data_IF_633764258382
#
_entry.id   IF_633764258382
#
_cell.length_a   1.000
_cell.length_b   1.000
_cell.length_c   1.000
_cell.angle_alpha   90.00
_cell.angle_beta   90.00
_cell.angle_gamma   90.00
#
_symmetry.space_group_name_H-M   'P 1'
#
loop_
_entity.id
_entity.type
_entity.pdbx_description
1 polymer ?
#
# COMPACT_ATOMS: atom_id res chain seq x y z
N UNK A 1 -5.30 23.71 -11.41
CA UNK A 1 -3.95 23.13 -10.72
C UNK A 1 -3.95 22.05 -9.51
N UNK A 2 -3.24 20.87 -9.80
CA UNK A 2 -3.05 20.02 -8.70
C UNK A 2 -1.80 19.41 -8.45
N UNK A 3 -1.95 19.54 -7.03
CA UNK A 3 -0.18 18.31 -6.78
C UNK A 3 0.18 16.98 -7.31
N UNK A 4 1.04 17.00 -8.21
CA UNK A 4 1.63 16.27 -8.88
C UNK A 4 2.62 15.51 -7.54
N UNK A 5 3.44 15.37 -6.69
CA UNK A 5 3.22 14.73 -5.26
C UNK A 5 4.14 15.80 -4.39
N UNK A 6 3.96 15.39 -2.96
CA UNK A 6 4.64 16.00 -2.25
C UNK A 6 5.06 15.50 -0.83
N UNK A 7 6.68 15.39 -1.29
CA UNK A 7 7.83 14.86 -0.83
C UNK A 7 8.16 15.85 0.60
N UNK A 8 9.08 15.45 1.59
CA UNK A 8 9.88 15.68 2.85
C UNK A 8 10.73 17.64 1.75
N UNK A 9 11.50 17.53 1.06
CA UNK A 9 12.20 18.61 0.15
C UNK A 9 11.39 18.92 -1.04
N UNK A 10 10.78 18.28 -1.39
CA UNK A 10 10.22 18.99 -2.95
C UNK A 10 8.76 18.84 -3.15
N UNK A 11 8.14 19.56 -3.95
CA UNK A 11 6.86 19.52 -4.44
C UNK A 11 6.38 19.55 -5.90
N UNK A 12 5.68 18.76 -6.57
CA UNK A 12 5.02 19.12 -7.83
C UNK A 12 3.82 19.80 -7.78
N UNK A 13 3.96 20.98 -8.94
CA UNK A 13 2.27 21.08 -9.39
C UNK A 13 2.61 20.90 -10.40
N UNK A 14 0.97 20.77 -10.97
CA UNK A 14 0.56 20.37 -12.51
C UNK A 14 -0.70 20.97 -12.54
N UNK A 15 -1.11 20.92 -13.98
CA UNK A 15 -1.98 21.45 -14.75
C UNK A 15 -2.30 21.28 -15.94
N UNK A 16 -3.38 21.71 -16.63
CA UNK A 16 -3.74 21.56 -17.91
C UNK A 16 -3.61 22.70 -18.84
N UNK A 17 -2.61 22.30 -19.88
CA UNK A 17 -2.48 23.71 -21.05
C UNK A 17 -3.54 24.18 -21.13
N UNK A 18 -3.94 25.31 -21.64
CA UNK A 18 -4.83 26.08 -22.51
C UNK A 18 -4.73 26.68 -23.84
N UNK A 19 -5.54 26.60 -24.50
CA UNK A 19 -4.61 26.89 -26.02
C UNK A 19 -4.70 27.97 -26.28
N UNK A 20 -5.14 29.20 -25.70
CA UNK A 20 -5.01 30.84 -25.98
C UNK A 20 -3.93 31.05 -24.74
N UNK A 21 -3.19 30.30 -23.90
CA UNK A 21 -2.53 30.91 -22.71
C UNK A 21 -1.22 30.32 -23.19
N UNK A 22 -0.15 31.59 -23.19
CA UNK A 22 1.29 31.20 -23.42
C UNK A 22 2.08 31.25 -22.30
N UNK A 23 1.92 31.76 -20.92
CA UNK A 23 2.84 31.95 -19.81
C UNK A 23 1.80 31.31 -18.62
N UNK A 24 1.67 30.75 -17.60
CA UNK A 24 1.89 30.81 -16.59
C UNK A 24 2.57 31.14 -15.31
N UNK A 25 1.74 32.31 -14.50
CA UNK A 25 2.81 32.18 -13.54
C UNK A 25 2.06 31.41 -12.07
N UNK A 26 3.08 31.09 -11.55
CA UNK A 26 2.90 30.10 -10.08
C UNK A 26 3.27 31.00 -9.21
N UNK A 27 2.42 31.52 -8.30
CA UNK A 27 2.76 32.11 -7.22
C UNK A 27 2.72 31.08 -5.62
N UNK A 28 3.42 31.87 -4.54
CA UNK A 28 3.22 31.45 -2.95
C UNK A 28 2.51 32.89 -2.26
N UNK A 29 1.39 32.98 -1.32
CA UNK A 29 0.90 33.36 -0.81
C UNK A 29 2.02 33.54 0.72
N UNK A 30 2.59 34.76 0.71
CA UNK A 30 3.35 35.37 2.01
C UNK A 30 2.76 36.57 2.56
N UNK A 31 2.23 36.78 4.10
CA UNK A 31 1.79 37.91 4.40
C UNK A 31 0.68 38.00 3.74
N UNK A 32 -0.50 37.45 3.37
CA UNK A 32 -1.95 38.02 2.63
C UNK A 32 -1.66 38.56 1.04
N UNK A 33 -0.31 38.66 0.54
CA UNK A 33 0.02 38.73 -0.79
C UNK A 33 0.42 37.48 -1.36
N UNK A 34 0.77 37.59 -2.83
CA UNK A 34 1.28 36.79 -3.77
C UNK A 34 2.65 36.89 -4.06
N UNK A 35 3.48 36.13 -3.72
CA UNK A 35 4.95 36.20 -4.07
C UNK A 35 5.21 35.46 -5.39
N UNK A 36 5.79 35.98 -6.84
CA UNK A 36 5.57 35.05 -7.46
C UNK A 36 6.82 33.94 -7.36
N UNK A 37 6.59 32.80 -7.88
CA UNK A 37 7.65 31.69 -7.84
C UNK A 37 8.58 31.41 -9.08
N UNK A 38 7.65 31.47 -10.32
CA UNK A 38 8.27 30.97 -11.49
C UNK A 38 7.26 31.72 -12.50
N UNK A 39 7.82 32.25 -13.71
CA UNK A 39 7.00 32.59 -14.98
C UNK A 39 7.69 31.67 -15.99
N UNK A 40 6.17 30.70 -16.68
CA UNK A 40 7.25 30.39 -18.20
C UNK A 40 5.70 30.05 -18.77
N UNK A 41 6.25 28.78 -20.13
CA UNK A 41 5.22 28.25 -20.91
C UNK A 41 4.65 26.78 -20.34
N UNK A 42 5.48 26.57 -19.40
CA UNK A 42 5.31 25.09 -18.62
C UNK A 42 3.92 24.57 -18.06
N UNK A 43 3.46 23.35 -18.20
CA UNK A 43 2.47 23.32 -17.51
C UNK A 43 2.63 22.30 -16.36
N UNK A 44 3.77 21.95 -15.43
CA UNK A 44 4.20 21.90 -14.41
C UNK A 44 5.56 22.35 -13.65
N UNK A 45 5.94 22.02 -12.48
CA UNK A 45 6.74 23.73 -12.03
C UNK A 45 7.03 22.02 -10.71
N UNK A 46 8.72 21.99 -10.22
CA UNK A 46 8.90 21.31 -9.11
C UNK A 46 9.73 22.83 -8.38
N UNK A 47 8.69 22.69 -6.99
CA UNK A 47 9.22 23.45 -6.37
C UNK A 47 10.30 22.77 -5.22
N UNK A 48 11.42 23.42 -4.89
CA UNK A 48 12.01 23.63 -3.64
C UNK A 48 11.26 23.85 -2.10
N UNK A 49 10.79 22.82 -1.41
CA UNK A 49 9.91 23.51 -0.09
C UNK A 49 10.81 24.57 0.90
N UNK A 50 12.30 24.05 0.78
CA UNK A 50 13.00 25.03 1.85
C UNK A 50 13.24 26.21 1.44
N UNK A 51 12.27 26.67 -0.38
CA UNK A 51 12.01 28.53 -0.73
C UNK A 51 11.30 28.48 -0.60
N UNK A 52 9.81 27.90 -0.26
CA UNK A 52 8.46 28.23 0.35
C UNK A 52 8.10 29.40 1.05
N UNK A 53 7.29 30.24 1.10
CA UNK A 53 7.45 30.97 2.84
C UNK A 53 5.65 30.51 3.10
N UNK A 54 5.32 29.47 2.59
CA UNK A 54 3.84 29.30 2.88
C UNK A 54 3.17 27.91 2.38
N UNK A 55 2.01 27.51 2.33
CA UNK A 55 1.39 26.15 2.32
C UNK A 55 0.67 26.51 1.13
N UNK A 56 0.61 27.85 0.45
CA UNK A 56 -1.12 28.22 -0.04
C UNK A 56 -0.46 28.44 -1.71
N UNK A 57 -0.94 28.03 -2.72
CA UNK A 57 -0.44 28.16 -3.89
C UNK A 57 -1.25 28.74 -5.21
N UNK A 58 -0.85 29.33 -5.79
CA UNK A 58 -2.28 30.07 -6.85
C UNK A 58 -1.31 29.92 -8.29
N UNK A 59 -2.25 29.85 -9.21
CA UNK A 59 -1.50 29.85 -10.77
C UNK A 59 -2.54 30.38 -11.97
N UNK A 60 -2.10 31.62 -12.22
CA UNK A 60 -2.37 32.78 -13.32
C UNK A 60 -1.81 32.58 -14.39
N UNK A 61 -2.85 32.18 -15.41
CA UNK A 61 -2.58 32.31 -17.01
C UNK A 61 -2.52 33.74 -16.94
N UNK A 62 -1.74 33.68 -18.61
CA UNK A 62 -1.50 34.56 -19.47
C UNK A 62 -1.54 34.45 -20.57
N UNK A 63 -2.26 35.32 -21.73
CA UNK A 63 -2.29 35.14 -22.79
C UNK A 63 -1.05 36.00 -23.45
N UNK A 64 -1.35 35.91 -24.85
CA UNK A 64 -0.14 36.39 -25.35
C UNK A 64 -0.60 38.07 -25.19
N UNK A 65 0.95 38.69 -25.27
CA UNK A 65 1.24 40.21 -25.25
C UNK A 65 1.40 40.07 -23.67
N UNK A 66 1.40 39.11 -22.42
CA UNK A 66 1.44 39.10 -21.26
C UNK A 66 -0.41 39.95 -20.25
N UNK A 67 -1.04 39.98 -21.27
CA UNK A 67 -2.03 39.77 -20.42
C UNK A 67 -2.61 38.82 -19.64
N UNK A 68 -2.82 39.78 -18.07
CA UNK A 68 -2.91 37.94 -16.86
C UNK A 68 -4.87 37.53 -17.23
N UNK A 69 -4.85 36.71 -17.27
CA UNK A 69 -6.40 35.67 -16.91
C UNK A 69 -6.70 35.93 -15.82
N UNK A 70 -7.74 35.39 -15.21
CA UNK A 70 -8.05 35.42 -14.03
C UNK A 70 -7.31 34.08 -13.21
N UNK A 71 -7.15 34.56 -12.11
CA UNK A 71 -5.94 33.85 -11.32
C UNK A 71 -7.16 32.67 -10.85
N UNK A 72 -6.63 31.32 -10.56
CA UNK A 72 -7.19 30.26 -9.95
C UNK A 72 -7.52 30.58 -8.93
N UNK A 73 -8.16 29.65 -8.29
CA UNK A 73 -8.41 28.98 -6.50
C UNK A 73 -6.97 28.79 -6.06
N UNK A 74 -6.85 29.45 -4.99
CA UNK A 74 -5.53 28.85 -4.11
C UNK A 74 -5.48 27.34 -3.83
N UNK A 75 -4.59 26.72 -3.60
CA UNK A 75 -4.49 25.52 -3.16
C UNK A 75 -3.53 25.40 -2.08
N UNK A 76 -3.95 24.84 -1.16
CA UNK A 76 -3.15 24.19 0.45
C UNK A 76 -2.71 23.20 0.04
N UNK A 77 -1.13 23.14 -0.70
CA UNK A 77 -1.32 21.89 -0.84
C UNK A 77 -0.67 20.45 -0.25
N UNK A 78 -0.68 20.57 1.82
CA UNK A 78 -0.87 19.88 2.40
C UNK A 78 -2.13 19.11 2.74
N UNK A 79 -3.13 19.89 2.26
CA UNK A 79 -4.48 19.60 2.01
C UNK A 79 -4.36 18.18 0.70
N UNK A 80 -3.92 18.50 -0.21
CA UNK A 80 -4.23 17.61 -1.64
C UNK A 80 -3.88 16.16 -1.53
N UNK A 81 -3.59 15.60 -0.11
CA UNK A 81 -3.15 14.29 -0.21
C UNK A 81 -2.61 13.68 -1.66
N UNK A 82 -1.48 14.38 -2.16
CA UNK A 82 -0.93 13.74 -2.93
C UNK A 82 0.48 12.62 -2.64
N UNK A 83 0.84 12.40 -1.71
CA UNK A 83 1.66 11.29 -1.75
C UNK A 83 2.79 11.82 -2.01
N UNK A 84 4.18 11.15 -1.46
CA UNK A 84 5.15 11.10 -2.37
C UNK A 84 5.89 10.05 -3.45
N UNK A 85 4.95 10.70 -4.60
CA UNK A 85 5.50 10.05 -5.72
C UNK A 85 4.56 8.55 -5.92
N UNK A 86 4.74 7.41 -4.60
CA UNK A 86 3.98 6.67 -4.57
C UNK A 86 2.51 7.02 -3.64
N UNK A 87 0.88 6.38 -3.82
CA UNK A 87 -0.05 6.85 -3.51
C UNK A 87 -0.31 5.77 -3.14
N UNK A 88 -0.44 4.37 -3.10
CA UNK A 88 -0.70 3.30 -2.76
C UNK A 88 -0.46 2.45 -3.42
N UNK A 89 -0.06 1.33 -3.00
CA UNK A 89 0.69 0.15 -3.02
C UNK A 89 -0.46 -1.35 -2.03
N UNK A 90 -0.69 -1.93 -3.19
CA UNK A 90 -1.75 -2.97 -2.32
C UNK A 90 -0.77 -4.30 -2.40
N UNK A 91 -1.65 -5.56 -2.13
CA UNK A 91 -0.63 -7.01 -2.62
C UNK A 91 -1.73 -8.07 -2.63
N UNK A 92 -2.89 -8.67 -3.14
CA UNK A 92 -3.67 -9.31 -3.15
C UNK A 92 -3.25 -10.92 -3.49
N UNK A 93 -3.14 -11.55 -2.64
CA UNK A 93 -3.40 -12.74 -2.66
C UNK A 93 -4.82 -13.41 -4.09
N UNK A 94 -3.95 -14.64 -4.99
CA UNK A 94 -4.99 -15.41 -6.18
C UNK A 94 -4.18 -16.77 -6.01
N UNK A 95 -4.53 -17.48 -5.37
CA UNK A 95 -4.28 -18.91 -5.43
C UNK A 95 -5.40 -19.51 -6.52
N UNK A 96 -4.60 -20.24 -7.37
CA UNK A 96 -3.55 -20.87 -7.26
C UNK A 96 -2.14 -19.50 -7.97
N UNK A 97 -2.67 -18.76 -8.68
CA UNK A 97 -1.66 -17.61 -9.77
C UNK A 97 -0.93 -16.87 -9.29
N UNK A 98 -0.80 -16.82 -7.96
CA UNK A 98 0.65 -15.92 -7.12
C UNK A 98 -0.59 -14.66 -6.18
N UNK A 99 0.02 -13.69 -6.00
CA UNK A 99 -0.30 -12.30 -5.16
C UNK A 99 0.08 -11.18 -6.30
N UNK A 100 -1.06 -10.99 -6.68
CA UNK A 100 -1.44 -9.46 -7.56
C UNK A 100 -0.99 -8.76 -6.87
N UNK A 101 0.03 -7.70 -7.54
CA UNK A 101 0.74 -6.39 -7.16
C UNK A 101 0.61 -5.48 -7.82
N UNK A 102 0.14 -4.25 -7.22
CA UNK A 102 -0.74 -3.15 -7.69
C UNK A 102 -0.54 -2.01 -7.22
N UNK A 103 0.51 -0.95 -7.84
CA UNK A 103 1.44 0.43 -7.34
C UNK A 103 0.61 1.33 -8.10
N UNK A 104 -0.19 2.48 -7.35
CA UNK A 104 -0.47 4.06 -7.78
C UNK A 104 0.36 5.05 -7.72
N UNK A 105 0.78 5.44 -8.88
CA UNK A 105 1.91 6.75 -8.53
C UNK A 105 0.96 8.30 -8.51
N UNK A 106 1.37 9.21 -7.96
CA UNK A 106 0.67 10.57 -8.26
C UNK A 106 1.29 11.58 -9.37
N UNK A 107 2.26 10.96 -9.75
CA UNK A 107 3.01 11.30 -11.34
C UNK A 107 3.88 10.90 -11.56
N UNK A 108 4.21 10.46 -12.81
CA UNK A 108 5.28 9.33 -13.43
C UNK A 108 6.31 10.51 -14.24
N UNK A 109 6.26 12.14 -13.56
CA UNK A 109 7.35 13.17 -13.99
C UNK A 109 8.26 12.25 -13.45
N UNK A 110 9.81 12.26 -13.43
CA UNK A 110 10.91 12.16 -13.20
C UNK A 110 10.86 10.50 -12.08
N UNK A 111 10.07 9.90 -12.61
CA UNK A 111 10.09 8.03 -12.50
C UNK A 111 10.47 7.58 -13.21
N UNK A 112 11.66 6.66 -13.39
CA UNK A 112 11.95 6.10 -14.06
C UNK A 112 12.12 4.74 -14.26
N UNK A 113 11.77 4.05 -13.12
CA UNK A 113 11.41 2.56 -13.40
C UNK A 113 10.44 2.00 -11.73
N UNK A 114 9.69 1.09 -11.83
CA UNK A 114 8.68 0.96 -10.94
C UNK A 114 9.76 -0.53 -10.36
N UNK A 115 10.26 -1.06 -9.09
CA UNK A 115 10.34 -2.09 -8.91
C UNK A 115 9.74 -2.67 -8.19
N UNK A 116 8.88 -3.74 -8.02
CA UNK A 116 8.27 -4.57 -7.30
C UNK A 116 9.40 -5.57 -6.41
N UNK A 117 9.24 -5.53 -5.41
CA UNK A 117 10.11 -6.22 -4.31
C UNK A 117 9.90 -7.44 -2.96
N UNK A 118 10.36 -9.08 -2.83
CA UNK A 118 9.72 -9.46 -1.85
C UNK A 118 10.88 -10.18 -0.99
N UNK A 119 10.40 -9.95 -0.10
CA UNK A 119 11.39 -10.00 1.38
C UNK A 119 11.78 -11.50 1.00
N UNK A 120 12.97 -12.12 1.36
CA UNK A 120 13.41 -13.62 1.31
C UNK A 120 13.71 -14.00 2.67
N UNK A 121 13.56 -13.06 3.67
CA UNK A 121 13.39 -13.41 4.85
C UNK A 121 15.14 -12.83 5.29
N UNK A 122 15.95 -12.25 4.47
CA UNK A 122 17.00 -11.50 5.07
C UNK A 122 17.27 -9.96 3.86
N UNK A 123 16.86 -10.46 2.34
CA UNK A 123 16.83 -8.85 1.99
C UNK A 123 15.41 -8.84 1.01
N UNK A 124 15.45 -8.17 0.69
CA UNK A 124 14.46 -7.69 -0.43
C UNK A 124 14.87 -8.09 -1.91
N UNK A 125 14.42 -8.77 -2.20
CA UNK A 125 14.24 -9.02 -3.96
C UNK A 125 13.24 -8.95 -5.28
N UNK A 126 14.04 -8.46 -6.26
CA UNK A 126 13.14 -7.65 -7.14
C UNK A 126 12.41 -8.93 -7.82
N UNK A 127 11.00 -9.00 -7.75
CA UNK A 127 10.35 -10.06 -8.75
C UNK A 127 9.92 -9.51 -10.16
N UNK A 128 9.96 -8.47 -10.09
CA UNK A 128 10.21 -7.39 -11.47
C UNK A 128 10.04 -5.72 -11.45
N UNK A 129 10.49 -5.36 -12.77
CA UNK A 129 10.72 -4.28 -12.69
C UNK A 129 10.55 -3.42 -13.82
N UNK A 130 9.68 -2.64 -13.93
CA UNK A 130 9.08 -1.85 -15.25
C UNK A 130 9.51 -0.47 -15.47
N UNK A 131 9.83 -0.03 -16.76
CA UNK A 131 9.36 1.38 -16.92
C UNK A 131 8.35 1.62 -16.94
N UNK A 132 7.55 3.02 -16.24
CA UNK A 132 6.61 3.73 -15.95
C UNK A 132 6.38 4.47 -17.09
N UNK A 133 5.61 4.66 -18.09
CA UNK A 133 4.77 5.96 -18.33
C UNK A 133 3.32 6.16 -17.96
N UNK A 134 2.77 5.28 -16.88
CA UNK A 134 1.55 5.22 -16.70
C UNK A 134 1.59 5.44 -14.93
N UNK A 135 0.48 6.10 -14.50
CA UNK A 135 0.42 6.19 -13.12
C UNK A 135 0.15 5.24 -12.80
N UNK A 136 -0.69 4.24 -13.29
CA UNK A 136 -1.31 2.33 -12.49
C UNK A 136 -0.20 1.49 -13.24
N UNK A 137 0.61 0.63 -12.00
CA UNK A 137 1.02 -0.13 -12.73
C UNK A 137 1.20 -1.40 -12.24
N UNK A 138 0.97 -2.79 -12.40
CA UNK A 138 1.23 -4.30 -11.60
C UNK A 138 1.86 -5.15 -12.17
N UNK A 139 2.06 -5.78 -11.65
CA UNK A 139 2.64 -7.75 -11.78
C UNK A 139 1.90 -8.55 -11.33
N UNK A 140 2.32 -9.80 -11.16
CA UNK A 140 1.96 -11.26 -10.56
C UNK A 140 3.60 -11.92 -9.72
N UNK A 141 3.47 -11.69 -8.54
CA UNK A 141 4.40 -12.64 -8.01
C UNK A 141 3.27 -13.71 -7.95
N UNK A 142 4.53 -14.63 -9.19
CA UNK A 142 3.74 -16.03 -10.05
C UNK A 142 4.59 -17.39 -8.60
N UNK A 143 5.65 -17.15 -7.86
CA UNK A 143 5.87 -18.00 -6.95
C UNK A 143 6.07 -17.65 -5.96
N UNK A 144 5.06 -17.21 -4.97
CA UNK A 144 4.82 -17.02 -3.50
C UNK A 144 5.43 -17.84 -2.69
N UNK A 145 5.61 -17.49 -1.06
CA UNK A 145 5.67 -18.82 -0.64
C UNK A 145 4.58 -18.97 0.29
N UNK A 146 4.33 -20.49 0.67
CA UNK A 146 3.69 -20.85 1.41
C UNK A 146 3.42 -19.81 2.73
N UNK A 147 1.82 -19.51 3.38
CA UNK A 147 2.21 -18.70 4.33
C UNK A 147 2.57 -17.25 3.85
N UNK A 148 2.90 -16.41 5.04
CA UNK A 148 3.65 -15.23 5.22
C UNK A 148 4.38 -14.57 3.84
N UNK A 149 4.09 -13.62 3.32
CA UNK A 149 5.07 -13.16 1.79
C UNK A 149 5.16 -11.67 2.75
N UNK A 150 6.05 -10.58 2.79
CA UNK A 150 5.78 -9.55 2.73
C UNK A 150 6.66 -9.10 1.08
N UNK A 151 6.12 -8.04 0.71
CA UNK A 151 6.11 -6.89 -0.39
C UNK A 151 6.41 -5.45 -0.26
N UNK A 152 7.26 -5.31 -1.13
CA UNK A 152 7.09 -3.62 -0.94
C UNK A 152 7.44 -3.13 -2.69
N UNK A 153 7.29 -1.81 -3.01
CA UNK A 153 7.37 -1.17 -3.91
C UNK A 153 8.38 -0.30 -4.20
N UNK A 154 9.77 0.26 -4.75
CA UNK A 154 11.17 0.84 -4.97
C UNK A 154 10.78 1.27 -6.82
N UNK A 155 11.03 2.80 -6.30
CA UNK A 155 11.01 3.92 -7.50
C UNK A 155 12.32 3.97 -7.76
N UNK A 156 12.63 4.04 -9.01
CA UNK A 156 13.77 4.89 -9.01
C UNK A 156 13.39 6.26 -10.17
N UNK A 157 13.84 7.12 -9.47
CA UNK A 157 13.62 8.70 -10.56
C UNK A 157 15.23 8.88 -10.65
N UNK A 158 14.75 9.82 -12.05
CA UNK A 158 15.76 9.90 -12.84
C UNK A 158 17.10 11.17 -12.27
N UNK A 159 16.96 11.45 -11.33
CA UNK A 159 17.92 12.24 -10.63
C UNK A 159 18.72 10.83 -9.68
N UNK A 160 18.24 9.87 -10.13
CA UNK A 160 19.34 8.85 -9.01
C UNK A 160 18.51 8.27 -7.97
N UNK A 161 17.71 9.11 -7.62
CA UNK A 161 16.91 9.13 -5.90
C UNK A 161 16.32 7.49 -6.00
N UNK A 162 15.69 7.09 -5.11
CA UNK A 162 14.59 6.37 -4.68
C UNK A 162 13.91 6.60 -3.99
N UNK A 163 12.56 5.97 -4.00
CA UNK A 163 11.45 6.12 -2.91
C UNK A 163 11.20 4.54 -2.89
N UNK A 164 11.04 4.11 -1.50
CA UNK A 164 10.32 2.70 -1.06
C UNK A 164 8.83 3.00 0.05
N UNK A 165 8.40 2.32 -0.67
CA UNK A 165 7.14 1.80 -0.24
C UNK A 165 7.13 1.18 1.09
N UNK A 166 6.15 1.62 2.03
CA UNK A 166 5.63 0.48 3.17
C UNK A 166 5.41 -0.90 2.30
N UNK A 167 5.69 -1.77 3.74
CA UNK A 167 5.65 -2.98 3.86
C UNK A 167 3.91 -3.69 3.60
N UNK A 168 3.93 -4.54 2.80
CA UNK A 168 2.00 -5.27 2.69
C UNK A 168 2.68 -6.47 2.96
N UNK A 169 2.60 -7.19 4.09
CA UNK A 169 2.20 -8.16 4.24
C UNK A 169 0.46 -9.38 3.75
N UNK A 170 0.92 -10.31 3.33
CA UNK A 170 -0.32 -11.10 2.75
C UNK A 170 0.24 -12.84 3.32
N UNK A 171 -1.21 -13.70 3.51
CA UNK A 171 -1.47 -15.12 3.82
C UNK A 171 -1.12 -15.65 2.32
N UNK A 172 -0.36 -16.21 1.67
CA UNK A 172 -0.50 -17.42 0.47
C UNK A 172 -0.64 -18.66 0.77
N UNK A 173 -1.66 -19.47 0.49
CA UNK A 173 -2.00 -20.75 0.90
C UNK A 173 -2.36 -21.58 -0.57
N UNK A 174 -1.50 -21.83 -1.17
CA UNK A 174 -1.73 -22.99 -2.44
C UNK A 174 -1.62 -24.37 -2.43
N UNK A 175 -0.97 -24.66 -1.48
CA UNK A 175 -0.74 -26.26 -1.62
C UNK A 175 -1.49 -26.73 -0.25
N UNK A 176 -1.22 -25.62 1.19
CA UNK A 176 -1.62 -25.86 2.28
C UNK A 176 -3.35 -25.39 2.44
N UNK A 177 -4.19 -26.43 3.11
CA UNK A 177 -5.12 -26.36 3.45
C UNK A 177 -6.10 -25.43 4.21
N UNK A 178 -4.78 -25.12 5.36
CA UNK A 178 -5.25 -24.52 6.23
C UNK A 178 -3.75 -23.86 6.85
N UNK A 179 -3.56 -22.62 7.66
CA UNK A 179 -2.62 -22.32 8.43
C UNK A 179 -3.29 -21.98 10.03
N UNK A 180 -2.16 -22.04 11.19
CA UNK A 180 -2.63 -21.52 12.41
C UNK A 180 -1.48 -21.03 13.39
N UNK A 181 -1.36 -19.58 13.73
CA UNK A 181 -0.55 -18.86 14.10
C UNK A 181 -0.87 -17.90 14.84
N UNK A 182 0.02 -17.00 15.89
CA UNK A 182 1.03 -18.04 16.74
C UNK A 182 1.10 -19.50 16.70
N UNK A 183 2.84 -20.35 16.86
CA UNK A 183 2.40 -21.24 17.66
C UNK A 183 3.79 -21.79 17.88
N UNK A 184 4.26 -21.42 18.98
CA UNK A 184 3.04 -21.19 20.47
C UNK A 184 2.41 -19.74 20.36
N UNK A 185 1.27 -19.62 21.27
CA UNK A 185 0.61 -18.63 20.84
C UNK A 185 0.28 -18.39 23.10
N UNK A 186 0.26 -17.21 22.97
CA UNK A 186 -0.15 -16.64 24.56
C UNK A 186 -1.41 -16.64 24.41
N UNK A 187 -1.87 -17.29 25.64
CA UNK A 187 -3.24 -16.85 26.02
C UNK A 187 -3.98 -15.66 25.77
N UNK A 188 -3.16 -14.59 25.98
CA UNK A 188 -3.86 -13.12 25.64
C UNK A 188 -3.79 -12.40 24.45
N UNK A 189 -2.67 -13.31 23.43
CA UNK A 189 -2.57 -13.06 21.86
C UNK A 189 -3.51 -13.58 21.11
N UNK A 190 -4.14 -13.31 20.22
CA UNK A 190 -4.85 -14.08 18.87
C UNK A 190 -4.15 -14.66 18.42
N UNK A 191 -5.16 -15.60 18.29
CA UNK A 191 -4.96 -17.15 17.19
C UNK A 191 -5.48 -16.94 15.43
N UNK A 192 -4.64 -16.22 14.89
CA UNK A 192 -4.80 -16.70 13.73
C UNK A 192 -4.94 -18.06 12.94
N UNK A 193 -6.24 -17.84 12.21
CA UNK A 193 -6.42 -19.04 11.47
C UNK A 193 -6.97 -18.25 9.88
N UNK A 194 -6.03 -19.11 8.87
CA UNK A 194 -6.78 -19.19 7.43
C UNK A 194 -7.16 -20.68 7.13
N UNK A 195 -7.88 -20.44 6.34
CA UNK A 195 -8.42 -21.87 6.01
C UNK A 195 -8.60 -21.14 3.92
N UNK A 196 -8.08 -22.13 3.40
CA UNK A 196 -8.26 -21.82 1.74
C UNK A 196 -10.00 -21.78 0.99
N UNK A 197 -10.52 -22.63 1.33
CA UNK A 197 -11.36 -23.80 0.94
C UNK A 197 -12.69 -22.78 1.92
N UNK A 198 -12.18 -22.25 2.67
CA UNK A 198 -13.99 -21.27 3.85
C UNK A 198 -15.02 -21.35 3.18
N UNK A 199 -15.11 -21.18 2.04
CA UNK A 199 -16.38 -20.70 0.85
C UNK A 199 -17.86 -21.76 1.37
N UNK A 200 -18.13 -21.69 2.64
CA UNK A 200 -19.46 -22.23 2.87
C UNK A 200 -19.46 -22.87 4.20
N UNK A 201 -20.15 -21.44 5.13
CA UNK A 201 -20.18 -21.11 6.16
C UNK A 201 -20.50 -22.48 7.21
N UNK A 202 -19.81 -23.25 7.68
CA UNK A 202 -19.82 -24.59 8.34
C UNK A 202 -18.24 -24.64 8.42
N UNK A 203 -17.05 -23.71 8.64
CA UNK A 203 -16.02 -24.09 9.14
C UNK A 203 -16.14 -23.68 10.13
N UNK A 204 -15.29 -24.81 10.99
CA UNK A 204 -15.41 -25.13 12.51
C UNK A 204 -13.72 -25.08 13.45
N UNK A 205 -13.32 -24.46 14.11
CA UNK A 205 -12.37 -24.45 14.88
C UNK A 205 -12.70 -25.48 16.64
N UNK A 206 -11.99 -26.52 16.56
CA UNK A 206 -12.24 -27.19 18.17
C UNK A 206 -10.65 -27.40 18.45
N UNK A 207 -10.49 -26.81 19.85
CA UNK A 207 -9.41 -27.55 20.61
C UNK A 207 -9.61 -28.69 21.60
N UNK A 208 -8.77 -29.77 21.37
CA UNK A 208 -9.30 -30.21 22.41
C UNK A 208 -7.92 -30.80 23.20
N UNK A 209 -7.77 -31.20 25.02
CA UNK A 209 -6.72 -30.94 25.94
C UNK A 209 -5.87 -32.52 25.56
N UNK A 210 -5.30 -32.59 26.39
CA UNK A 210 -4.54 -34.23 26.14
C UNK A 210 -5.09 -35.37 26.85
N UNK A 211 -6.22 -35.37 27.60
CA UNK A 211 -7.44 -35.74 28.25
C UNK A 211 -8.34 -36.14 26.56
N UNK A 212 -8.56 -35.71 25.64
CA UNK A 212 -9.56 -35.76 24.60
C UNK A 212 -10.80 -34.53 24.47
N UNK A 213 -10.77 -33.59 25.88
CA UNK A 213 -11.96 -33.32 26.43
C UNK A 213 -11.77 -31.79 25.30
N UNK A 214 -12.86 -31.48 25.12
CA UNK A 214 -13.27 -29.98 24.05
C UNK A 214 -12.79 -29.15 24.99
N UNK A 215 -12.12 -28.18 24.81
CA UNK A 215 -11.79 -26.76 25.57
C UNK A 215 -12.49 -25.30 24.66
N UNK A 216 -12.13 -25.53 23.69
CA UNK A 216 -12.77 -24.69 23.09
C UNK A 216 -13.38 -24.73 21.08
N UNK A 217 -14.16 -24.17 20.85
CA UNK A 217 -15.07 -24.18 19.76
C UNK A 217 -15.36 -22.85 19.07
N UNK A 218 -15.26 -22.51 17.74
CA UNK A 218 -15.44 -21.34 17.20
C UNK A 218 -16.26 -21.69 15.86
N UNK A 219 -16.91 -21.02 15.24
CA UNK A 219 -17.23 -21.14 13.64
C UNK A 219 -16.47 -19.94 13.05
N UNK A 220 -16.30 -20.10 12.21
CA UNK A 220 -15.33 -19.47 11.42
C UNK A 220 -16.39 -18.70 10.08
N UNK A 221 -16.46 -17.27 9.99
CA UNK A 221 -17.02 -16.76 9.50
C UNK A 221 -16.22 -16.02 8.34
N UNK A 222 -15.16 -16.01 8.23
CA UNK A 222 -14.35 -15.96 6.65
C UNK A 222 -13.21 -16.97 6.72
N UNK A 223 -12.36 -16.82 5.71
CA UNK A 223 -11.14 -17.53 5.34
C UNK A 223 -9.97 -17.18 6.11
N UNK A 224 -9.97 -16.19 6.60
CA UNK A 224 -8.75 -15.34 7.74
C UNK A 224 -9.52 -14.90 9.01
N UNK A 225 -9.49 -15.65 10.04
CA UNK A 225 -9.92 -15.13 11.33
C UNK A 225 -8.79 -15.13 12.46
N UNK A 226 -8.93 -13.64 13.15
CA UNK A 226 -7.89 -13.92 14.76
C UNK A 226 -9.34 -14.29 15.68
N UNK A 227 -8.83 -15.54 16.55
CA UNK A 227 -9.59 -16.00 18.02
C UNK A 227 -9.28 -15.86 19.40
N UNK A 228 -9.27 -15.04 19.91
CA UNK A 228 -8.96 -15.11 21.21
C UNK A 228 -9.21 -16.38 22.04
N UNK A 229 -8.36 -17.26 23.10
CA UNK A 229 -8.39 -18.38 23.58
C UNK A 229 -8.69 -18.29 25.06
N UNK A 230 -9.59 -17.15 25.39
CA UNK A 230 -10.50 -17.23 26.64
C UNK A 230 -10.32 -18.83 27.44
N UNK A 231 -10.05 -18.55 28.69
CA UNK A 231 -9.92 -19.51 29.62
C UNK A 231 -9.46 -20.50 29.17
N UNK A 232 -8.69 -20.72 27.87
CA UNK A 232 -7.45 -21.70 27.44
C UNK A 232 -6.17 -21.56 28.19
N UNK A 233 -5.75 -22.60 29.03
CA UNK A 233 -4.98 -22.61 30.38
C UNK A 233 -3.41 -22.91 29.51
N UNK A 234 -2.16 -22.81 29.85
CA UNK A 234 -1.08 -22.92 29.20
C UNK A 234 -1.07 -24.54 29.06
N UNK A 235 -0.34 -25.12 27.87
CA UNK A 235 -0.69 -26.45 27.56
C UNK A 235 -0.11 -26.42 26.18
N UNK A 236 -0.20 -28.21 26.04
CA UNK A 236 -0.57 -28.55 24.63
C UNK A 236 -2.06 -29.21 24.09
N UNK A 237 -2.39 -28.89 23.00
CA UNK A 237 -3.42 -29.04 23.06
C UNK A 237 -3.60 -29.22 21.09
N UNK A 238 -4.68 -30.36 21.10
CA UNK A 238 -4.98 -30.90 19.28
C UNK A 238 -6.09 -29.96 18.53
N UNK A 239 -6.02 -29.45 17.98
CA UNK A 239 -6.79 -28.78 17.09
C UNK A 239 -7.50 -29.43 15.86
N UNK A 240 -8.69 -29.37 15.69
CA UNK A 240 -9.57 -29.72 14.67
C UNK A 240 -10.02 -28.83 13.47
N UNK A 241 -9.98 -29.05 12.41
CA UNK A 241 -10.50 -27.61 11.75
C UNK A 241 -11.70 -28.41 10.80
N UNK A 242 -12.77 -28.53 10.67
CA UNK A 242 -13.32 -28.89 9.62
C UNK A 242 -14.22 -28.37 9.01
N UNK A 243 -14.33 -27.93 7.62
CA UNK A 243 -14.48 -27.64 6.88
C UNK A 243 -15.81 -28.16 5.71
N UNK A 244 -16.48 -28.29 4.51
CA UNK A 244 -17.24 -28.50 4.09
C UNK A 244 -16.53 -30.07 3.22
N UNK A 245 -15.58 -29.97 2.91
CA UNK A 245 -14.34 -30.49 2.56
C UNK A 245 -13.81 -31.57 3.29
N UNK A 246 -13.38 -31.61 4.11
CA UNK A 246 -12.81 -32.68 5.13
C UNK A 246 -12.37 -32.25 6.81
N UNK A 247 -11.84 -32.68 7.60
CA UNK A 247 -11.30 -32.43 8.82
C UNK A 247 -9.31 -32.41 8.70
N UNK A 248 -9.12 -31.34 9.23
CA UNK A 248 -7.77 -30.79 9.42
C UNK A 248 -7.74 -30.79 10.65
N UNK A 249 -6.15 -31.46 10.85
CA UNK A 249 -6.19 -31.49 12.38
C UNK A 249 -4.62 -31.14 12.90
N UNK A 250 -4.02 -30.94 13.93
CA UNK A 250 -2.49 -30.41 14.18
C UNK A 250 -2.87 -30.36 15.62
N UNK A 251 -1.49 -29.77 16.54
CA UNK A 251 -0.98 -29.47 17.32
C UNK A 251 -0.74 -27.78 17.83
N UNK A 252 -1.59 -26.81 18.94
CA UNK A 252 -1.25 -25.87 19.40
C UNK A 252 -0.54 -26.05 20.95
N UNK A 253 0.16 -25.12 20.72
CA UNK A 253 1.04 -24.93 22.44
C UNK A 253 0.50 -23.49 22.61
N UNK A 254 0.03 -23.42 24.16
CA UNK A 254 -0.75 -21.84 24.46
C UNK A 254 0.70 -22.03 26.07
N UNK A 255 1.07 -20.62 25.96
CA UNK A 255 1.86 -20.22 26.75
C UNK A 255 1.16 -19.25 28.01
#
# INVERSE_FOLDING_TARGET
MRVGFDCEDSLMLQWNKMPAVKNYEVAALDNNQFVPLAFGPDSALVLDKATLKGNTLALQPYFDGGKPAIRSYSVDYTTQLAGCFLRTFTALPQPPDGIALHATLGTTYGVEQVTFERFDGVNYSAIGTTPTTQTTVGLVDASPREGLNLHRVRLTLSNGGTVVSDEVANLYLRELPYLVFPNPVASDEPLGIVVRDAGASDTRVELYNRDGSLVFSQYLLSGEEYVTLHNVTPGLYLFAISTGTGIHRGKLVVR
#
